data_IF_636622485963
#
_entry.id   IF_636622485963
#
_cell.length_a   1.000
_cell.length_b   1.000
_cell.length_c   1.000
_cell.angle_alpha   90.00
_cell.angle_beta   90.00
_cell.angle_gamma   90.00
#
_symmetry.space_group_name_H-M   'P 1'
#
loop_
_entity.id
_entity.type
_entity.pdbx_description
1 polymer ?
#
# COMPACT_ATOMS: atom_id res chain seq x y z
N UNK A 1 17.67 28.99 -5.21
CA UNK A 1 18.82 28.28 -5.03
C UNK A 1 18.21 27.16 -5.66
N UNK A 2 18.23 26.18 -6.53
CA UNK A 2 17.97 24.85 -7.01
C UNK A 2 18.10 23.74 -6.05
N UNK A 3 16.71 23.52 -5.07
CA UNK A 3 17.01 22.22 -4.10
C UNK A 3 17.67 20.81 -5.28
N UNK A 4 18.53 20.13 -4.40
CA UNK A 4 18.59 19.27 -5.25
C UNK A 4 17.87 18.23 -5.33
N UNK A 5 17.87 17.35 -6.32
CA UNK A 5 16.99 16.38 -6.71
C UNK A 5 16.66 15.25 -5.46
N UNK A 6 17.63 15.39 -4.79
CA UNK A 6 17.81 13.90 -3.50
C UNK A 6 16.93 14.38 -2.56
N UNK A 7 16.56 15.86 -2.15
CA UNK A 7 16.03 16.03 -1.05
C UNK A 7 14.31 16.43 -1.02
N UNK A 8 13.78 15.88 -2.47
CA UNK A 8 12.11 16.41 -2.51
C UNK A 8 11.54 14.71 -2.78
N UNK A 9 12.40 13.53 -2.32
CA UNK A 9 12.20 12.09 -2.55
C UNK A 9 12.57 11.37 -1.34
N UNK A 10 12.66 12.29 0.06
CA UNK A 10 13.30 11.35 0.86
C UNK A 10 12.44 11.11 2.13
N UNK A 11 10.66 12.31 2.00
CA UNK A 11 9.50 12.00 2.51
C UNK A 11 8.95 10.89 1.92
N UNK A 12 8.73 10.72 0.68
CA UNK A 12 8.57 9.53 0.15
C UNK A 12 8.77 8.20 0.42
N UNK A 13 10.23 8.04 1.04
CA UNK A 13 11.08 7.09 1.47
C UNK A 13 10.87 7.02 2.86
N UNK A 14 10.77 8.35 3.37
CA UNK A 14 10.32 7.93 4.96
C UNK A 14 8.69 6.91 5.08
N UNK A 15 8.13 7.80 4.38
CA UNK A 15 6.85 7.04 4.40
C UNK A 15 6.76 5.14 3.86
N UNK A 16 7.33 5.25 2.77
CA UNK A 16 7.64 3.38 2.59
C UNK A 16 7.81 2.94 3.92
N UNK A 17 9.28 3.29 4.52
CA UNK A 17 10.04 2.67 5.87
C UNK A 17 9.05 2.52 6.71
N UNK A 18 7.88 3.71 6.93
CA UNK A 18 6.46 3.64 7.84
C UNK A 18 6.02 2.63 7.94
N UNK A 19 5.49 2.35 6.39
CA UNK A 19 4.65 1.49 6.02
C UNK A 19 5.14 0.06 5.83
N UNK A 20 7.02 -0.10 6.08
CA UNK A 20 7.36 -1.49 6.37
C UNK A 20 7.41 -1.75 7.48
N UNK A 21 7.70 -0.43 8.74
CA UNK A 21 7.61 -0.85 10.15
C UNK A 21 6.19 -1.13 10.39
N UNK A 22 5.02 -1.01 10.21
CA UNK A 22 4.14 -1.05 10.17
C UNK A 22 3.41 -2.45 10.01
N UNK A 23 3.86 -2.69 8.93
CA UNK A 23 3.91 -4.28 8.47
C UNK A 23 4.45 -5.05 8.96
N UNK A 24 5.83 -4.86 9.66
CA UNK A 24 6.41 -5.66 10.42
C UNK A 24 5.56 -5.54 11.86
N UNK A 25 5.16 -4.81 11.93
CA UNK A 25 4.33 -5.56 13.69
C UNK A 25 3.08 -5.76 13.33
N UNK A 26 2.35 -5.33 12.15
CA UNK A 26 1.40 -6.29 11.98
C UNK A 26 1.78 -7.80 11.88
N UNK A 27 2.60 -8.02 10.81
CA UNK A 27 2.70 -9.42 10.60
C UNK A 27 3.26 -10.56 11.72
N UNK A 28 4.02 -9.50 12.75
CA UNK A 28 4.81 -10.47 13.93
C UNK A 28 3.92 -10.91 15.03
N UNK A 29 3.05 -9.66 15.01
CA UNK A 29 1.27 -9.83 16.33
C UNK A 29 1.11 -10.76 15.76
N UNK A 30 0.68 -10.62 14.13
CA UNK A 30 -0.83 -11.99 13.61
C UNK A 30 -0.07 -13.09 13.86
N UNK A 31 1.17 -13.48 13.26
CA UNK A 31 1.89 -14.70 13.23
C UNK A 31 2.62 -15.86 14.88
N UNK A 32 2.85 -14.63 15.56
CA UNK A 32 3.52 -15.26 16.93
C UNK A 32 2.51 -14.90 18.06
N UNK A 33 1.49 -13.87 18.27
CA UNK A 33 0.67 -14.01 19.49
C UNK A 33 -0.04 -15.02 19.92
N UNK A 34 -0.22 -15.36 20.67
CA UNK A 34 -1.26 -16.26 21.31
C UNK A 34 -2.65 -15.88 21.10
N UNK A 35 -3.39 -17.19 21.17
CA UNK A 35 -5.20 -16.33 21.11
C UNK A 35 -5.47 -15.90 22.48
N UNK A 36 -4.46 -16.45 23.51
CA UNK A 36 -4.76 -15.37 24.90
C UNK A 36 -4.18 -14.08 24.62
N UNK A 37 -3.47 -13.43 24.36
CA UNK A 37 -2.56 -12.47 24.24
C UNK A 37 -3.78 -11.37 23.01
N UNK A 38 -4.11 -12.12 22.52
CA UNK A 38 -4.97 -11.25 21.07
C UNK A 38 -5.98 -10.19 21.73
N UNK A 39 -6.52 -11.24 22.83
CA UNK A 39 -7.92 -10.15 23.54
C UNK A 39 -6.93 -8.95 24.04
N UNK A 40 -5.92 -8.82 24.11
CA UNK A 40 -5.55 -7.49 24.95
C UNK A 40 -5.99 -6.51 24.16
N UNK A 41 -5.82 -5.65 25.00
CA UNK A 41 -6.33 -3.95 24.41
C UNK A 41 -4.81 -3.39 23.27
N UNK A 42 -3.84 -3.86 23.55
CA UNK A 42 -2.59 -3.66 22.94
C UNK A 42 -2.56 -4.09 21.67
N UNK A 43 -3.04 -5.64 21.25
CA UNK A 43 -3.25 -6.23 19.92
C UNK A 43 -4.79 -5.19 19.74
N UNK A 44 -5.77 -5.04 20.17
CA UNK A 44 -6.81 -4.25 19.39
C UNK A 44 -6.15 -2.89 18.55
N UNK A 45 -5.27 -2.26 19.75
CA UNK A 45 -4.52 -0.62 19.00
C UNK A 45 -4.16 -1.34 17.62
N UNK A 46 -2.79 -2.22 18.23
CA UNK A 46 -1.74 -2.50 16.96
C UNK A 46 -2.56 -2.88 15.53
N UNK A 47 -3.86 -3.44 15.71
CA UNK A 47 -4.70 -3.93 14.56
C UNK A 47 -5.10 -2.37 13.57
N UNK A 48 -5.20 -1.30 14.57
CA UNK A 48 -5.49 -0.34 13.64
C UNK A 48 -4.72 0.34 12.96
N UNK A 49 -3.25 0.18 13.51
CA UNK A 49 -2.15 0.55 12.83
C UNK A 49 -1.54 -0.48 11.28
N UNK A 50 -2.18 -1.79 11.86
CA UNK A 50 -1.99 -3.21 10.67
C UNK A 50 -3.13 -3.12 9.65
N UNK A 51 -4.01 -2.04 9.28
CA UNK A 51 -4.91 -1.39 8.58
C UNK A 51 -4.64 -0.46 7.57
N UNK A 52 -2.81 -0.23 7.82
CA UNK A 52 -2.23 1.30 6.86
C UNK A 52 -1.24 0.79 5.88
N UNK A 53 -0.47 -0.70 6.62
CA UNK A 53 0.47 -1.01 5.36
C UNK A 53 0.13 -0.92 3.97
N UNK A 54 -0.81 -1.37 3.39
CA UNK A 54 -1.08 -2.13 2.07
C UNK A 54 -1.85 -0.65 1.42
N UNK A 55 -2.49 0.36 1.88
CA UNK A 55 -3.16 1.51 1.88
C UNK A 55 -1.79 2.39 1.31
N UNK A 56 -0.60 2.72 2.22
CA UNK A 56 0.54 3.22 2.05
C UNK A 56 1.20 2.76 0.91
N UNK A 57 1.49 1.28 0.78
CA UNK A 57 2.11 0.72 -0.22
C UNK A 57 1.38 1.25 -1.69
N UNK A 58 0.49 0.99 -2.26
CA UNK A 58 -0.43 1.16 -3.31
C UNK A 58 -0.16 2.64 -3.12
N UNK A 59 -0.72 3.65 -2.11
CA UNK A 59 -1.03 5.05 -2.33
C UNK A 59 0.44 5.71 -3.39
N UNK A 60 1.83 5.27 -2.40
CA UNK A 60 3.10 5.72 -2.74
C UNK A 60 3.15 5.01 -4.14
N UNK A 61 2.89 3.73 -4.40
CA UNK A 61 2.69 3.90 -5.77
C UNK A 61 2.18 4.41 -7.08
N UNK A 62 0.93 4.85 -6.50
CA UNK A 62 0.35 5.63 -7.44
C UNK A 62 1.44 6.94 -7.13
N UNK A 63 1.42 7.88 -6.53
CA UNK A 63 2.22 8.79 -6.09
C UNK A 63 3.84 8.78 -7.07
N UNK A 64 4.26 7.70 -7.39
CA UNK A 64 6.13 7.12 -7.79
C UNK A 64 5.31 7.25 -9.57
N UNK A 65 4.04 6.31 -9.85
CA UNK A 65 3.85 5.82 -10.92
C UNK A 65 3.64 7.77 -11.39
N UNK A 66 2.73 8.64 -11.15
CA UNK A 66 2.72 9.90 -11.73
C UNK A 66 3.93 11.06 -11.31
N UNK A 67 4.94 10.29 -10.64
CA UNK A 67 6.32 11.36 -10.61
C UNK A 67 7.34 10.63 -11.96
N UNK A 68 7.19 9.47 -12.20
CA UNK A 68 7.53 8.84 -13.50
C UNK A 68 7.03 9.36 -14.80
N UNK A 69 5.93 9.22 -14.83
CA UNK A 69 5.08 9.78 -15.85
C UNK A 69 5.15 11.15 -16.11
N UNK A 70 5.29 12.18 -15.28
CA UNK A 70 5.67 13.52 -15.37
C UNK A 70 6.98 13.71 -16.07
N UNK A 71 8.24 12.94 -15.60
CA UNK A 71 9.58 12.75 -15.86
C UNK A 71 9.71 12.38 -17.29
N UNK A 72 8.86 11.45 -17.34
CA UNK A 72 8.74 11.26 -19.41
C UNK A 72 8.04 12.30 -19.89
N UNK A 73 6.80 12.54 -19.52
CA UNK A 73 6.18 14.17 -20.24
C UNK A 73 7.36 14.83 -20.59
N UNK A 74 7.93 15.21 -19.66
CA UNK A 74 8.98 16.60 -19.86
C UNK A 74 10.27 16.24 -20.35
N UNK A 75 10.47 14.50 -20.97
CA UNK A 75 11.19 14.21 -21.75
C UNK A 75 10.92 14.40 -23.32
N UNK A 76 9.78 14.83 -23.52
CA UNK A 76 8.68 14.60 -24.69
C UNK A 76 8.64 12.93 -25.18
N UNK A 77 8.42 12.72 -24.27
CA UNK A 77 8.49 10.74 -24.88
C UNK A 77 6.84 11.06 -24.81
N UNK A 78 6.45 10.05 -26.60
CA UNK A 78 4.91 9.84 -26.79
C UNK A 78 4.16 9.19 -25.88
N UNK A 79 3.02 9.47 -25.85
CA UNK A 79 1.81 8.50 -24.81
C UNK A 79 2.10 7.36 -25.15
N UNK A 80 2.45 6.58 -26.49
CA UNK A 80 2.66 5.56 -26.45
C UNK A 80 3.43 4.66 -25.52
N UNK A 81 4.87 5.22 -26.09
CA UNK A 81 5.81 4.77 -24.28
C UNK A 81 5.68 4.79 -23.39
N UNK A 82 5.25 5.67 -23.01
CA UNK A 82 4.85 6.25 -21.28
C UNK A 82 3.87 4.87 -20.74
N UNK A 83 2.78 4.56 -21.70
CA UNK A 83 2.13 3.61 -21.54
C UNK A 83 2.63 2.14 -21.83
N UNK A 84 3.81 2.03 -22.33
CA UNK A 84 4.42 0.49 -22.56
C UNK A 84 5.48 0.71 -21.85
N UNK A 85 6.17 1.55 -20.92
CA UNK A 85 6.53 1.87 -20.18
C UNK A 85 6.00 1.43 -18.92
N UNK A 86 5.20 2.01 -18.38
CA UNK A 86 4.34 1.83 -16.91
C UNK A 86 3.42 0.64 -17.00
N UNK A 87 2.96 0.26 -18.20
CA UNK A 87 2.01 -1.36 -18.36
C UNK A 87 3.61 -2.32 -18.02
N UNK A 88 4.68 -2.17 -18.37
CA UNK A 88 5.65 -2.95 -18.71
C UNK A 88 6.00 -3.40 -16.77
N UNK A 89 6.25 -2.28 -16.33
CA UNK A 89 6.79 -2.05 -15.31
C UNK A 89 5.73 -2.48 -14.01
N UNK A 90 4.27 -2.57 -13.95
CA UNK A 90 3.17 -2.94 -14.01
C UNK A 90 3.17 -4.38 -13.28
N UNK A 91 3.76 -4.97 -14.59
CA UNK A 91 3.91 -6.41 -15.68
C UNK A 91 4.65 -7.57 -14.84
N UNK A 92 5.78 -6.77 -14.37
CA UNK A 92 6.97 -7.01 -13.61
C UNK A 92 6.71 -7.34 -12.37
N UNK A 93 6.03 -6.20 -11.54
CA UNK A 93 5.93 -5.88 -10.18
C UNK A 93 4.83 -7.56 -10.11
N UNK A 94 3.67 -7.55 -11.07
CA UNK A 94 2.44 -8.43 -11.20
C UNK A 94 3.24 -10.07 -11.08
N UNK A 95 4.15 -9.77 -12.14
CA UNK A 95 5.04 -10.80 -12.03
C UNK A 95 5.71 -11.84 -10.80
N UNK A 96 6.43 -10.61 -10.47
CA UNK A 96 7.14 -10.90 -9.13
C UNK A 96 6.57 -11.04 -7.70
N UNK A 97 4.93 -11.09 -7.62
CA UNK A 97 3.94 -11.19 -7.21
C UNK A 97 3.61 -12.91 -7.03
N UNK A 98 3.60 -13.29 -8.72
CA UNK A 98 3.32 -14.53 -8.66
C UNK A 98 4.70 -15.48 -8.41
N UNK A 99 5.45 -15.19 -8.22
CA UNK A 99 6.72 -15.87 -8.14
C UNK A 99 7.34 -15.66 -6.71
N UNK A 100 6.97 -14.92 -6.46
CA UNK A 100 6.74 -15.04 -4.51
C UNK A 100 5.45 -15.86 -3.97
N UNK A 101 4.21 -16.01 -4.38
CA UNK A 101 3.52 -16.84 -4.04
C UNK A 101 4.22 -18.54 -4.87
N UNK A 102 4.51 -18.50 -5.81
CA UNK A 102 5.29 -19.91 -5.86
C UNK A 102 6.59 -20.37 -5.27
N UNK A 103 7.26 -19.02 -4.30
CA UNK A 103 8.30 -19.91 -3.87
C UNK A 103 7.17 -19.85 -2.06
N UNK A 104 6.34 -19.24 -1.92
CA UNK A 104 5.69 -19.42 -0.28
C UNK A 104 4.88 -21.30 -0.37
N UNK A 105 4.45 -21.26 -1.74
CA UNK A 105 3.54 -22.74 -2.18
C UNK A 105 4.64 -23.64 -1.98
N UNK A 106 6.05 -23.34 -2.52
CA UNK A 106 6.94 -24.47 -2.09
C UNK A 106 8.04 -24.73 -1.58
N UNK A 107 8.21 -23.85 -0.02
CA UNK A 107 8.55 -23.66 1.27
C UNK A 107 7.32 -23.91 2.18
N UNK A 108 6.25 -24.17 1.78
CA UNK A 108 4.85 -24.53 3.00
C UNK A 108 4.83 -26.07 2.37
N UNK A 109 5.21 -26.95 1.67
CA UNK A 109 5.14 -27.86 1.21
C UNK A 109 5.16 -28.78 2.23
N UNK A 110 5.00 -30.30 2.65
CA UNK A 110 4.07 -30.79 2.02
C UNK A 110 2.52 -30.29 2.22
N UNK A 111 2.29 -29.13 3.23
CA UNK A 111 1.48 -28.75 3.56
C UNK A 111 0.32 -27.50 3.18
N UNK A 112 1.28 -26.63 2.57
CA UNK A 112 0.59 -25.91 1.27
C UNK A 112 -0.23 -26.20 0.27
N UNK A 113 -1.63 -25.42 -0.14
CA UNK A 113 -2.91 -26.22 -0.57
C UNK A 113 -2.44 -25.64 -1.76
N UNK A 114 -2.50 -26.07 -3.23
CA UNK A 114 -2.63 -25.27 -4.58
C UNK A 114 -3.40 -23.85 -4.64
N UNK A 115 -4.47 -24.15 -4.08
CA UNK A 115 -4.66 -22.23 -4.14
C UNK A 115 -4.24 -21.74 -4.05
N UNK A 116 -2.80 -21.36 -3.10
CA UNK A 116 -2.44 -20.51 -2.43
C UNK A 116 -1.09 -20.10 -3.80
N UNK A 117 -1.43 -20.98 -4.86
CA UNK A 117 -0.55 -20.48 -5.99
C UNK A 117 -1.32 -18.93 -6.81
N UNK A 118 -3.14 -19.30 -6.50
CA UNK A 118 -3.55 -18.48 -6.87
C UNK A 118 -4.23 -16.93 -6.35
N UNK A 119 -3.75 -17.09 -4.82
CA UNK A 119 -4.16 -15.81 -3.65
C UNK A 119 -3.30 -14.69 -4.07
N UNK A 120 -3.96 -13.85 -4.32
CA UNK A 120 -4.29 -12.47 -4.39
C UNK A 120 -2.91 -11.68 -3.21
N UNK A 121 -1.98 -10.81 -4.10
CA UNK A 121 -1.16 -10.67 -2.98
C UNK A 121 -0.89 -8.96 -3.05
N UNK A 122 -0.37 -8.39 -2.34
CA UNK A 122 -0.22 -6.76 -2.15
C UNK A 122 0.75 -6.71 -3.51
N UNK A 123 1.35 -7.59 -3.98
CA UNK A 123 2.23 -7.12 -5.14
C UNK A 123 1.84 -7.21 -6.49
N UNK A 124 0.76 -8.18 -6.51
CA UNK A 124 -0.10 -8.63 -7.69
C UNK A 124 -1.13 -7.19 -7.61
N UNK A 125 -1.74 -6.18 -6.69
CA UNK A 125 -2.32 -5.69 -6.90
C UNK A 125 -1.98 -4.30 -7.39
N UNK A 126 -0.47 -4.10 -6.72
CA UNK A 126 0.49 -2.63 -7.26
C UNK A 126 0.31 -3.31 -8.56
N UNK A 127 0.74 -4.31 -9.16
CA UNK A 127 0.82 -4.37 -10.55
C UNK A 127 -0.06 -4.24 -11.80
N UNK A 128 -1.11 -4.99 -11.26
CA UNK A 128 -2.40 -4.37 -12.01
C UNK A 128 -2.95 -2.88 -11.61
N UNK A 129 -2.78 -2.30 -10.60
CA UNK A 129 -3.00 -1.21 -10.47
C UNK A 129 -1.99 0.12 -11.25
N UNK A 130 -0.78 -0.52 -11.13
CA UNK A 130 -0.08 0.34 -12.24
C UNK A 130 -0.34 0.52 -13.96
N UNK A 131 -0.89 -0.93 -14.42
CA UNK A 131 -1.34 -1.33 -15.59
C UNK A 131 -2.51 -0.93 -15.66
N UNK A 132 -3.78 0.06 -15.07
CA UNK A 132 -4.80 0.65 -15.10
C UNK A 132 -4.51 1.83 -14.86
N UNK A 133 -3.40 2.54 -14.11
CA UNK A 133 -3.17 3.83 -14.52
C UNK A 133 -2.27 3.95 -15.68
N UNK A 134 -2.21 2.62 -16.01
CA UNK A 134 -0.77 3.13 -17.74
C UNK A 134 -2.16 3.12 -18.48
N UNK A 135 -2.77 2.41 -18.87
CA UNK A 135 -4.39 2.20 -19.70
C UNK A 135 -5.03 3.99 -19.48
N UNK A 136 -5.22 4.37 -18.28
CA UNK A 136 -6.11 5.86 -18.11
C UNK A 136 -5.22 7.12 -18.42
N UNK A 137 -3.89 6.57 -18.52
CA UNK A 137 -3.25 7.99 -18.81
C UNK A 137 -2.70 8.04 -20.23
N UNK A 138 -3.18 7.30 -20.98
CA UNK A 138 -3.49 6.67 -22.48
C UNK A 138 -4.27 7.54 -22.77
N UNK A 139 -6.36 7.68 -21.77
CA UNK A 139 -6.78 7.93 -22.18
C UNK A 139 -7.02 9.84 -21.91
N UNK A 140 -6.68 10.18 -20.75
CA UNK A 140 -6.64 11.29 -20.28
C UNK A 140 -4.83 12.02 -20.04
N UNK A 141 -5.47 13.06 -21.06
CA UNK A 141 -3.85 13.75 -21.33
C UNK A 141 -3.61 15.06 -20.64
N UNK A 142 -2.24 15.26 -20.25
CA UNK A 142 -2.31 16.35 -19.46
C UNK A 142 -2.32 15.97 -18.12
N UNK A 143 -1.87 16.88 -16.85
CA UNK A 143 -1.48 16.65 -15.62
C UNK A 143 -2.87 16.70 -14.81
N UNK A 144 -3.76 17.89 -14.84
CA UNK A 144 -4.62 18.47 -14.38
C UNK A 144 -5.98 17.19 -14.39
N UNK A 145 -6.08 16.69 -15.82
CA UNK A 145 -6.88 15.69 -16.16
C UNK A 145 -6.70 14.57 -15.83
N UNK A 146 -5.63 14.05 -15.49
CA UNK A 146 -4.87 12.94 -15.13
C UNK A 146 -5.45 12.63 -13.73
N UNK A 147 -5.11 14.11 -13.20
CA UNK A 147 -5.49 13.96 -12.16
C UNK A 147 -7.03 13.80 -11.17
N UNK A 148 -7.69 14.55 -11.80
CA UNK A 148 -9.04 14.61 -11.87
C UNK A 148 -9.70 12.72 -12.26
N UNK A 149 -9.39 12.70 -13.68
CA UNK A 149 -9.58 11.47 -14.03
C UNK A 149 -8.75 10.19 -12.71
N UNK A 150 -7.96 9.93 -12.32
CA UNK A 150 -7.77 9.43 -10.96
C UNK A 150 -8.06 9.72 -9.85
N UNK A 151 -8.78 10.68 -9.62
CA UNK A 151 -9.40 11.05 -8.15
C UNK A 151 -11.07 10.50 -8.49
N UNK A 152 -12.04 10.27 -9.72
CA UNK A 152 -12.88 9.78 -9.53
C UNK A 152 -13.00 8.81 -10.11
N UNK A 153 -11.74 7.45 -10.54
CA UNK A 153 -11.52 6.28 -10.60
C UNK A 153 -11.40 5.63 -9.01
N UNK A 154 -10.92 6.36 -8.40
CA UNK A 154 -10.54 6.51 -7.06
C UNK A 154 -11.92 5.98 -6.06
N UNK A 155 -12.62 7.25 -6.53
CA UNK A 155 -14.09 7.46 -5.36
C UNK A 155 -14.75 6.61 -6.21
N UNK A 156 -14.86 6.09 -7.29
CA UNK A 156 -15.88 5.28 -8.25
C UNK A 156 -15.37 4.02 -7.58
N UNK A 157 -13.94 3.25 -7.56
CA UNK A 157 -13.90 1.70 -7.23
C UNK A 157 -14.58 2.04 -5.80
N UNK A 158 -14.21 2.73 -5.30
CA UNK A 158 -14.62 3.30 -3.04
C UNK A 158 -16.01 2.95 -3.22
N UNK A 159 -16.94 3.67 -3.67
CA UNK A 159 -18.21 3.62 -3.76
C UNK A 159 -18.88 2.31 -4.39
N UNK A 160 -18.39 1.08 -5.61
CA UNK A 160 -18.72 0.37 -6.21
C UNK A 160 -18.43 -0.90 -5.31
N UNK A 161 -17.37 -0.91 -4.48
CA UNK A 161 -17.49 -1.60 -3.59
C UNK A 161 -18.53 -2.51 -2.60
N UNK A 162 -19.36 -2.03 -2.04
CA UNK A 162 -20.25 -2.65 -1.09
C UNK A 162 -21.08 -3.61 -1.92
N UNK A 163 -21.42 -3.19 -3.27
CA UNK A 163 -22.59 -4.18 -3.98
C UNK A 163 -21.67 -5.31 -4.61
N UNK A 164 -19.92 -4.44 -5.16
CA UNK A 164 -19.28 -5.79 -5.58
C UNK A 164 -18.84 -6.70 -4.50
N UNK A 165 -18.57 -6.47 -3.32
CA UNK A 165 -18.55 -7.84 -2.52
C UNK A 165 -19.88 -8.41 -1.95
N UNK A 166 -21.43 -7.76 -2.20
CA UNK A 166 -22.14 -8.45 -1.54
C UNK A 166 -22.99 -9.00 -2.65
N UNK A 167 -23.80 -8.16 -3.59
CA UNK A 167 -24.41 -8.64 -4.36
C UNK A 167 -23.90 -9.26 -5.64
N UNK A 168 -22.88 -8.98 -6.19
CA UNK A 168 -22.45 -9.23 -7.70
C UNK A 168 -21.32 -10.55 -7.41
N UNK A 169 -22.25 -11.50 -8.53
CA UNK A 169 -21.48 -13.01 -8.48
C UNK A 169 -21.63 -13.35 -10.18
N UNK A 170 -20.91 -12.78 -10.57
CA UNK A 170 -21.27 -13.03 -11.93
C UNK A 170 -20.66 -15.00 -12.78
N UNK A 171 -21.79 -15.57 -13.24
CA UNK A 171 -21.60 -16.76 -13.57
C UNK A 171 -20.67 -17.24 -14.77
N UNK A 172 -19.85 -16.03 -15.24
CA UNK A 172 -19.62 -15.84 -16.32
C UNK A 172 -18.04 -16.01 -16.11
N UNK A 173 -17.95 -15.62 -14.72
CA UNK A 173 -15.80 -15.76 -14.44
C UNK A 173 -15.58 -16.55 -13.87
N UNK A 174 -14.65 -17.25 -14.15
CA UNK A 174 -13.89 -18.05 -13.12
C UNK A 174 -13.62 -17.70 -11.72
N UNK A 175 -13.97 -18.73 -10.60
CA UNK A 175 -13.80 -17.85 -9.25
C UNK A 175 -12.79 -16.98 -9.03
N UNK A 176 -11.27 -17.81 -9.34
CA UNK A 176 -10.00 -16.80 -9.60
C UNK A 176 -9.73 -15.71 -9.56
N UNK A 177 -10.66 -15.36 -10.94
CA UNK A 177 -10.72 -13.83 -11.50
C UNK A 177 -11.52 -13.17 -10.94
N UNK A 178 -12.84 -13.70 -10.50
CA UNK A 178 -13.78 -13.00 -9.41
C UNK A 178 -12.89 -12.35 -8.26
N UNK A 179 -12.40 -13.49 -7.65
CA UNK A 179 -11.82 -12.98 -6.72
C UNK A 179 -10.66 -11.82 -6.49
N UNK A 180 -10.31 -12.05 -7.40
CA UNK A 180 -9.14 -10.72 -8.00
C UNK A 180 -9.78 -9.31 -8.16
N UNK A 181 -11.25 -9.27 -8.24
CA UNK A 181 -11.88 -8.24 -8.17
C UNK A 181 -12.77 -7.96 -7.07
N UNK A 182 -13.08 -8.62 -6.32
CA UNK A 182 -13.96 -8.85 -4.95
C UNK A 182 -14.04 -9.35 -3.83
N UNK A 183 -13.00 -10.19 -4.30
CA UNK A 183 -11.94 -11.01 -3.10
C UNK A 183 -13.13 -12.23 -2.80
N UNK A 184 -14.37 -12.40 -3.51
CA UNK A 184 -15.42 -13.40 -2.79
C UNK A 184 -14.98 -14.97 -2.77
N UNK A 185 -15.29 -15.57 -2.05
CA UNK A 185 -14.69 -16.98 -1.32
C UNK A 185 -15.87 -17.71 -1.92
N UNK A 186 -15.11 -18.59 -3.22
CA UNK A 186 -15.87 -19.36 -3.95
C UNK A 186 -15.98 -20.92 -3.26
N UNK A 187 -14.78 -21.67 -2.27
CA UNK A 187 -15.40 -22.36 -1.78
C UNK A 187 -16.14 -22.40 -0.27
N UNK A 188 -16.34 -23.64 0.71
CA UNK A 188 -16.64 -23.70 1.74
C UNK A 188 -15.68 -23.29 2.93
N UNK A 189 -14.57 -23.14 2.87
CA UNK A 189 -13.11 -22.26 3.55
C UNK A 189 -13.10 -20.96 2.90
N UNK A 190 -12.69 -20.37 3.91
CA UNK A 190 -12.37 -18.79 3.62
C UNK A 190 -11.12 -18.92 3.06
N UNK A 191 -11.28 -18.59 1.81
CA UNK A 191 -10.02 -17.61 0.68
C UNK A 191 -9.08 -16.76 1.50
N UNK A 192 -8.26 -17.14 1.65
CA UNK A 192 -7.48 -15.44 1.83
C UNK A 192 -6.94 -14.27 1.00
N UNK A 193 -7.95 -14.09 0.02
CA UNK A 193 -7.87 -12.91 -1.03
C UNK A 193 -8.14 -11.66 -0.28
N UNK A 194 -6.76 -11.36 -0.06
CA UNK A 194 -6.75 -9.89 1.31
C UNK A 194 -6.72 -8.84 0.24
N UNK A 195 -6.14 -8.93 -1.00
CA UNK A 195 -5.82 -7.67 -1.63
C UNK A 195 -6.88 -7.72 -3.00
N UNK A 196 -8.51 -7.73 -3.53
CA UNK A 196 -8.63 -7.87 -4.11
C UNK A 196 -8.53 -6.32 -4.75
N UNK A 197 -9.13 -5.88 -6.34
CA UNK A 197 -9.34 -4.75 -7.03
C UNK A 197 -9.93 -3.62 -6.60
N UNK A 198 -10.88 -4.25 -5.59
CA UNK A 198 -12.48 -3.05 -4.56
C UNK A 198 -11.78 -3.76 -3.24
N UNK A 199 -11.58 -2.75 -2.78
CA UNK A 199 -11.53 -1.30 -2.55
C UNK A 199 -9.82 -0.79 -3.00
N UNK A 200 -8.99 -1.66 -3.27
CA UNK A 200 -7.56 -1.40 -2.79
C UNK A 200 -6.99 -0.72 -3.73
N UNK A 201 -6.91 -0.73 -5.44
CA UNK A 201 -6.61 -0.23 -6.02
C UNK A 201 -7.17 1.18 -6.13
N UNK A 202 -8.36 1.88 -5.14
CA UNK A 202 -8.58 3.19 -4.99
C UNK A 202 -7.40 3.81 -4.19
N UNK A 203 -6.82 2.86 -3.66
CA UNK A 203 -5.49 3.98 -2.81
C UNK A 203 -4.00 4.18 -3.98
N UNK A 204 -3.97 3.62 -4.91
CA UNK A 204 -3.23 3.70 -5.84
C UNK A 204 -3.69 4.71 -6.79
N UNK A 205 -5.25 4.66 -7.51
CA UNK A 205 -5.47 6.08 -8.13
C UNK A 205 -5.53 7.04 -7.15
N UNK A 206 -5.93 7.17 -6.20
CA UNK A 206 -6.21 8.69 -4.80
C UNK A 206 -4.75 8.63 -5.20
N UNK A 207 -3.23 8.41 -5.04
CA UNK A 207 -1.98 8.29 -4.68
C UNK A 207 -1.32 9.07 -6.16
N UNK A 208 -2.52 8.67 -7.46
CA UNK A 208 -1.97 8.95 -8.78
C UNK A 208 -2.07 10.75 -8.98
N UNK A 209 -3.46 10.89 -8.26
CA UNK A 209 -4.05 12.23 -8.29
C UNK A 209 -3.55 13.08 -7.64
N UNK A 210 -2.70 12.63 -6.35
CA UNK A 210 -1.89 13.59 -5.26
C UNK A 210 -0.64 13.18 -5.84
N UNK A 211 0.16 12.39 -6.64
CA UNK A 211 0.88 12.43 -7.28
C UNK A 211 0.95 13.82 -8.34
N UNK A 212 0.07 13.88 -9.10
CA UNK A 212 -0.04 14.37 -10.52
C UNK A 212 -0.26 16.12 -10.00
N UNK A 213 -0.83 16.17 -8.67
CA UNK A 213 -1.33 17.35 -8.08
C UNK A 213 0.49 17.84 -7.50
N UNK A 214 0.97 16.95 -7.10
CA UNK A 214 2.46 17.61 -6.34
C UNK A 214 3.63 17.28 -7.11
N UNK A 215 3.32 17.27 -8.80
CA UNK A 215 4.06 17.34 -9.90
C UNK A 215 3.43 18.70 -10.40
N UNK A 216 2.28 19.66 -10.10
CA UNK A 216 2.20 20.68 -10.83
C UNK A 216 2.77 22.15 -10.30
N UNK A 217 3.13 23.13 -11.20
CA UNK A 217 3.78 23.98 -11.46
C UNK A 217 3.59 24.73 -10.06
N UNK A 218 2.59 25.10 -9.42
CA UNK A 218 1.81 25.81 -8.36
C UNK A 218 2.43 25.14 -6.84
N UNK A 219 2.39 23.33 -7.15
CA UNK A 219 3.08 22.66 -5.68
C UNK A 219 4.33 22.58 -5.58
N UNK A 220 5.04 22.41 -7.02
CA UNK A 220 6.55 22.97 -6.88
C UNK A 220 7.05 24.14 -6.16
N UNK A 221 6.33 25.27 -7.02
CA UNK A 221 6.90 26.54 -6.46
C UNK A 221 6.42 26.99 -4.73
N UNK A 222 5.27 26.09 -3.98
CA UNK A 222 4.96 25.95 -3.25
C UNK A 222 4.29 24.80 -2.13
N UNK A 223 5.72 23.57 -2.54
CA UNK A 223 5.84 22.60 -1.75
C UNK A 223 4.88 22.60 -0.17
N UNK A 224 5.47 22.98 0.62
CA UNK A 224 5.08 23.16 1.80
C UNK A 224 3.89 23.44 2.45
N UNK A 225 3.11 24.62 1.73
CA UNK A 225 1.24 24.87 1.34
C UNK A 225 0.72 24.18 0.46
N UNK A 226 1.25 23.56 -0.66
CA UNK A 226 0.61 22.07 -0.90
C UNK A 226 0.86 20.83 0.07
N UNK A 227 1.91 20.62 0.44
CA UNK A 227 1.33 19.27 1.99
C UNK A 227 0.56 19.74 2.91
N UNK A 228 0.55 20.85 3.34
CA UNK A 228 -0.17 21.41 4.49
C UNK A 228 -1.83 21.09 3.83
N UNK A 229 -1.87 21.91 2.85
CA UNK A 229 -3.16 21.49 2.28
C UNK A 229 -3.68 20.06 1.99
N UNK A 230 -2.85 19.23 1.81
CA UNK A 230 -3.47 17.99 1.55
C UNK A 230 -3.21 17.24 3.01
N UNK A 231 -2.59 17.52 3.86
CA UNK A 231 -2.64 17.16 5.41
C UNK A 231 -3.50 17.81 5.70
N UNK A 232 -4.31 18.89 6.20
CA UNK A 232 -5.17 19.76 6.57
C UNK A 232 -6.75 19.01 5.72
N UNK A 233 -6.62 19.19 4.09
CA UNK A 233 -7.69 18.30 3.38
C UNK A 233 -7.90 16.37 4.06
N UNK A 234 -6.84 16.05 3.92
CA UNK A 234 -7.12 14.54 4.62
C UNK A 234 -7.43 14.45 6.26
N UNK A 235 -6.75 15.59 7.12
CA UNK A 235 -8.35 15.44 8.44
C UNK A 235 -9.28 15.89 8.24
N UNK A 236 -9.87 16.83 7.27
CA UNK A 236 -10.78 17.15 7.50
C UNK A 236 -11.91 16.05 6.77
N UNK A 237 -11.41 15.36 5.40
CA UNK A 237 -11.81 13.98 4.68
C UNK A 237 -11.77 13.01 5.72
N UNK A 238 -11.14 12.88 6.88
CA UNK A 238 -11.66 11.40 7.78
C UNK A 238 -12.51 11.99 8.62
N UNK A 239 -12.89 13.15 9.39
CA UNK A 239 -13.90 13.47 10.03
C UNK A 239 -14.94 13.86 9.33
N UNK A 240 -14.59 14.16 8.23
CA UNK A 240 -16.21 14.21 7.39
C UNK A 240 -16.93 12.83 7.62
N UNK A 241 -16.17 11.80 6.53
CA UNK A 241 -16.28 10.11 6.71
C UNK A 241 -16.53 9.59 8.09
N UNK A 242 -16.14 10.00 9.29
CA UNK A 242 -16.77 9.45 10.15
C UNK A 242 -17.94 10.20 11.23
N UNK A 243 -18.04 11.21 10.06
CA UNK A 243 -19.70 11.97 10.70
C UNK A 243 -20.37 10.94 9.67
N UNK A 244 -20.25 11.43 8.59
CA UNK A 244 -21.08 10.17 7.78
C UNK A 244 -21.16 8.93 8.09
N UNK A 245 -20.23 8.02 8.63
CA UNK A 245 -20.68 7.14 9.07
C UNK A 245 -21.45 6.49 10.13
N UNK A 246 -21.50 7.54 11.46
CA UNK A 246 -22.31 7.78 12.26
C UNK A 246 -23.41 7.98 11.97
N UNK A 247 -24.19 8.67 11.03
CA UNK A 247 -25.83 9.14 10.66
C UNK A 247 -26.06 7.72 10.35
N UNK A 248 -27.67 7.82 10.96
CA UNK A 248 -29.11 6.56 10.87
C UNK A 248 -29.09 5.94 9.43
N UNK A 249 -29.00 7.03 8.61
CA UNK A 249 -28.86 6.61 7.17
C UNK A 249 -27.47 5.50 6.60
N UNK A 250 -28.12 4.38 5.66
CA UNK A 250 -26.46 3.60 5.27
C UNK A 250 -27.63 4.04 3.31
N UNK A 251 -26.40 4.59 2.81
CA UNK A 251 -27.08 4.26 1.16
C UNK A 251 -26.54 2.89 0.70
N UNK A 252 -26.17 1.81 1.08
CA UNK A 252 -25.47 0.61 1.02
C UNK A 252 -26.64 -0.15 1.67
N UNK A 253 -27.70 -1.38 1.48
CA UNK A 253 -28.05 -2.39 2.54
C UNK A 253 -27.64 -2.98 2.95
N UNK A 254 -26.39 -3.58 2.37
CA UNK A 254 -25.51 -4.11 3.18
C UNK A 254 -23.97 -3.74 3.02
N UNK A 255 -22.92 -3.34 3.84
CA UNK A 255 -21.79 -3.36 3.78
C UNK A 255 -21.03 -3.89 5.20
N UNK A 256 -19.59 -3.94 5.08
CA UNK A 256 -18.87 -4.03 6.00
C UNK A 256 -18.02 -2.91 6.74
N UNK A 257 -17.90 -2.27 7.47
CA UNK A 257 -17.24 -0.95 7.66
C UNK A 257 -15.92 -1.48 7.44
N UNK A 258 -15.54 -2.34 8.17
CA UNK A 258 -13.72 -2.54 8.42
C UNK A 258 -13.41 -3.08 6.50
N UNK A 259 -14.34 -3.67 5.88
CA UNK A 259 -13.60 -3.96 4.49
C UNK A 259 -14.13 -3.18 3.31
N UNK A 260 -15.24 -3.12 3.16
CA UNK A 260 -16.13 -2.41 2.28
C UNK A 260 -16.86 -1.13 2.32
N UNK A 261 -16.49 -0.32 3.61
CA UNK A 261 -17.03 0.68 3.33
C UNK A 261 -16.08 1.60 2.54
N UNK A 262 -17.08 2.81 1.60
CA UNK A 262 -16.38 3.77 1.89
C UNK A 262 -15.85 4.94 2.24
N UNK A 263 -16.62 5.01 3.69
CA UNK A 263 -16.35 5.52 4.69
C UNK A 263 -14.97 5.61 5.43
N UNK A 264 -14.90 4.16 5.39
CA UNK A 264 -13.75 3.69 6.22
C UNK A 264 -12.21 4.00 5.27
N UNK A 265 -12.80 3.80 3.67
CA UNK A 265 -11.55 3.76 2.65
C UNK A 265 -11.21 5.67 2.74
N UNK A 266 -12.37 6.26 3.28
CA UNK A 266 -11.91 7.53 3.12
C UNK A 266 -11.70 8.22 4.45
N UNK A 267 -11.64 7.78 5.72
CA UNK A 267 -10.62 7.91 7.09
C UNK A 267 -9.63 7.26 6.78
N UNK A 268 -9.27 6.23 6.29
CA UNK A 268 -7.88 5.17 5.55
C UNK A 268 -7.22 6.15 4.88
N UNK A 269 -7.70 6.90 3.60
CA UNK A 269 -7.01 8.05 3.01
C UNK A 269 -6.74 9.51 4.11
N UNK A 270 -7.58 9.74 4.13
CA UNK A 270 -7.40 10.86 4.86
C UNK A 270 -6.09 11.04 5.79
N UNK A 271 -6.07 10.05 6.99
CA UNK A 271 -5.01 9.67 7.50
C UNK A 271 -3.76 9.60 6.76
N UNK A 272 -3.50 8.89 5.71
CA UNK A 272 -2.28 8.96 4.43
C UNK A 272 -1.93 9.92 4.36
N UNK A 273 -2.83 10.64 4.02
CA UNK A 273 -2.86 12.23 3.20
C UNK A 273 -2.31 13.42 4.69
N UNK A 274 -2.54 12.53 5.51
CA UNK A 274 -2.07 13.65 7.13
C UNK A 274 -0.37 13.15 7.13
N UNK A 275 -0.51 11.52 7.48
CA UNK A 275 0.91 11.24 7.29
C UNK A 275 2.16 11.36 6.40
N UNK A 276 1.60 11.29 4.91
CA UNK A 276 2.54 12.24 4.02
C UNK A 276 2.74 13.92 4.11
N UNK A 277 2.04 14.71 4.73
CA UNK A 277 2.52 16.02 5.76
C UNK A 277 3.36 16.01 6.52
N UNK A 278 3.19 14.79 7.68
CA UNK A 278 3.82 14.97 8.66
C UNK A 278 5.33 14.07 8.47
N UNK A 279 5.11 13.44 7.09
CA UNK A 279 6.70 12.82 6.83
C UNK A 279 7.63 13.49 6.13
N UNK A 280 6.80 14.78 5.38
CA UNK A 280 7.21 15.82 4.37
C UNK A 280 8.14 16.95 5.81
N UNK A 281 6.92 17.87 6.73
CA UNK A 281 7.38 17.81 8.24
C UNK A 281 8.76 17.65 8.98
N UNK A 282 8.69 16.30 8.81
CA UNK A 282 9.76 15.71 9.74
C UNK A 282 11.21 15.73 8.92
N UNK A 283 10.96 15.74 7.45
CA UNK A 283 11.87 16.02 6.69
C UNK A 283 12.66 16.98 6.99
N UNK A 284 11.86 18.29 6.94
CA UNK A 284 12.22 19.49 6.84
C UNK A 284 12.99 19.94 8.16
N UNK A 285 12.66 19.52 9.09
CA UNK A 285 12.98 19.68 10.50
C UNK A 285 14.51 19.37 11.04
N UNK A 286 14.88 18.74 9.71
CA UNK A 286 16.18 17.88 9.79
C UNK A 286 16.28 16.45 10.33
N UNK A 287 15.54 15.71 10.22
CA UNK A 287 16.24 14.41 10.37
C UNK A 287 17.28 13.64 9.24
N UNK A 288 17.38 14.82 7.90
CA UNK A 288 18.03 13.88 6.87
C UNK A 288 19.60 15.21 7.45
N UNK A 289 19.48 15.87 8.53
CA UNK A 289 20.72 16.61 8.92
C UNK A 289 21.30 15.83 10.07
N UNK A 290 20.68 14.87 10.72
CA UNK A 290 21.20 14.14 11.74
C UNK A 290 22.07 12.39 10.50
N UNK A 291 22.09 12.45 9.37
CA UNK A 291 22.70 11.93 8.56
C UNK A 291 22.34 10.61 8.44
N UNK A 292 21.42 10.03 9.40
CA UNK A 292 20.41 8.55 9.16
C UNK A 292 19.22 8.33 9.52
N UNK A 293 18.89 7.78 9.02
CA UNK A 293 17.08 7.48 8.97
C UNK A 293 16.84 6.25 8.61
N UNK A 294 16.67 5.60 9.91
CA UNK A 294 15.93 3.66 9.56
C UNK A 294 14.81 3.74 8.58
N UNK A 295 14.05 4.71 9.10
CA UNK A 295 13.02 4.87 8.12
C UNK A 295 13.03 4.78 6.43
N UNK A 296 14.10 6.08 6.12
CA UNK A 296 14.00 6.31 4.80
C UNK A 296 14.81 5.26 4.00
N UNK A 297 15.68 4.53 4.95
CA UNK A 297 16.73 3.09 4.69
C UNK A 297 16.14 2.15 4.04
N UNK A 298 15.17 1.97 5.36
CA UNK A 298 14.08 0.69 4.76
C UNK A 298 13.44 1.02 3.78
N UNK A 299 12.91 2.07 3.68
CA UNK A 299 11.85 2.26 2.06
C UNK A 299 12.69 2.28 0.87
N UNK A 300 14.20 2.88 1.01
CA UNK A 300 14.75 2.63 0.03
C UNK A 300 14.50 0.71 -0.52
N UNK A 301 14.50 0.07 0.01
CA UNK A 301 14.59 -1.56 -0.34
C UNK A 301 13.21 -2.39 0.37
N UNK A 302 12.49 -1.41 0.04
CA UNK A 302 11.35 -2.02 1.10
C UNK A 302 10.62 -3.13 0.47
N UNK A 303 11.10 -3.40 -1.25
CA UNK A 303 10.68 -4.71 -1.61
C UNK A 303 11.72 -5.70 -1.27
N UNK A 304 12.41 -5.94 -1.05
CA UNK A 304 13.75 -6.24 -0.71
C UNK A 304 13.40 -7.05 0.61
N UNK A 305 13.22 -5.87 2.05
CA UNK A 305 12.82 -6.11 3.07
C UNK A 305 11.23 -6.78 3.47
N UNK A 306 9.79 -6.33 2.44
CA UNK A 306 8.98 -7.39 2.43
C UNK A 306 9.21 -8.81 1.82
N UNK A 307 9.86 -8.99 0.77
CA UNK A 307 10.23 -10.33 0.82
C UNK A 307 10.84 -10.98 1.72
N UNK A 308 11.95 -10.75 2.53
CA UNK A 308 12.57 -11.76 3.18
C UNK A 308 11.99 -11.73 4.69
N UNK A 309 11.44 -10.62 5.08
CA UNK A 309 10.66 -10.96 6.29
C UNK A 309 9.41 -11.67 6.60
N UNK A 310 8.72 -11.97 5.35
CA UNK A 310 7.70 -13.09 5.11
C UNK A 310 8.14 -14.11 5.88
N UNK A 311 9.14 -14.81 4.92
CA UNK A 311 9.55 -15.94 5.69
C UNK A 311 10.15 -16.26 6.85
N UNK A 312 10.91 -14.97 7.74
CA UNK A 312 10.94 -15.18 8.99
C UNK A 312 9.70 -15.24 10.01
N UNK A 313 8.83 -14.38 9.46
CA UNK A 313 7.18 -14.14 10.26
C UNK A 313 6.41 -15.53 10.05
N UNK A 314 6.02 -15.44 8.84
CA UNK A 314 4.68 -16.34 8.52
C UNK A 314 5.56 -18.12 7.88
N UNK A 315 6.97 -17.77 7.28
CA UNK A 315 7.85 -18.66 6.17
C UNK A 315 7.85 -20.05 6.97
N UNK A 316 8.60 -21.22 6.52
CA UNK A 316 9.24 -22.45 6.99
C UNK A 316 10.37 -21.78 8.39
N UNK A 317 11.01 -20.24 8.33
CA UNK A 317 12.04 -19.95 8.77
C UNK A 317 11.59 -18.85 9.80
N UNK A 318 10.37 -18.98 10.40
CA UNK A 318 9.83 -18.16 11.84
C UNK A 318 10.39 -18.28 12.81
N UNK A 319 11.04 -17.48 12.90
CA UNK A 319 11.83 -17.33 14.29
C UNK A 319 11.43 -17.72 15.96
N UNK A 320 9.97 -17.26 15.58
CA UNK A 320 9.33 -17.63 16.73
C UNK A 320 7.99 -18.41 16.45
N UNK A 321 8.30 -19.20 17.46
CA UNK A 321 6.41 -20.25 17.44
C UNK A 321 5.51 -19.38 16.90
N UNK A 322 4.76 -19.98 16.12
CA UNK A 322 3.26 -19.59 15.87
C UNK A 322 2.07 -19.97 16.45
N UNK A 323 1.59 -18.53 17.02
CA UNK A 323 0.22 -18.69 17.65
C UNK A 323 0.87 -18.96 19.25
N UNK A 324 2.35 -18.89 19.95
CA UNK A 324 2.43 -19.35 20.98
C UNK A 324 3.18 -18.53 22.10
N UNK A 325 3.27 -16.85 21.55
CA UNK A 325 3.70 -16.15 22.32
C UNK A 325 2.79 -15.03 23.08
N UNK A 326 3.55 -14.82 24.41
CA UNK A 326 2.78 -13.41 24.59
C UNK A 326 3.36 -12.20 24.05
N UNK A 327 2.48 -10.93 24.23
CA UNK A 327 2.74 -9.69 23.86
C UNK A 327 4.35 -9.27 23.95
N UNK A 328 4.74 -9.58 25.26
CA UNK A 328 6.49 -9.02 25.42
C UNK A 328 7.11 -10.09 24.19
N UNK A 329 7.01 -11.45 23.96
CA UNK A 329 7.83 -12.13 23.61
C UNK A 329 7.89 -11.68 21.65
N UNK A 330 6.39 -11.72 21.22
CA UNK A 330 6.16 -10.84 19.87
C UNK A 330 6.92 -9.55 19.67
N UNK A 331 6.97 -8.84 20.81
CA UNK A 331 7.48 -7.55 20.95
C UNK A 331 9.17 -7.71 20.62
N UNK A 332 9.95 -8.27 21.19
CA UNK A 332 11.02 -9.07 21.31
C UNK A 332 11.48 -9.21 20.19
N UNK A 333 10.43 -10.14 19.65
CA UNK A 333 10.51 -10.95 18.26
C UNK A 333 10.75 -9.52 16.82
N UNK A 334 9.43 -8.82 16.94
CA UNK A 334 9.34 -7.75 15.74
C UNK A 334 10.96 -7.32 15.74
N UNK A 335 11.26 -6.74 17.18
CA UNK A 335 12.64 -5.84 17.46
C UNK A 335 13.30 -6.55 16.49
N UNK A 336 13.62 -8.18 16.90
CA UNK A 336 14.72 -8.64 15.97
C UNK A 336 14.25 -8.90 14.74
N UNK A 337 13.05 -9.03 14.09
CA UNK A 337 12.54 -8.71 12.62
C UNK A 337 13.37 -6.99 12.13
N UNK A 338 13.00 -6.10 13.01
CA UNK A 338 13.50 -4.93 12.22
C UNK A 338 14.84 -4.64 12.30
N UNK A 339 15.09 -5.11 13.52
CA UNK A 339 16.91 -4.75 13.60
C UNK A 339 17.61 -6.08 12.13
N UNK A 340 17.16 -7.02 11.87
CA UNK A 340 17.44 -7.77 11.24
C UNK A 340 17.26 -7.36 9.58
N UNK A 341 16.55 -6.67 9.15
CA UNK A 341 15.47 -6.10 8.18
C UNK A 341 16.37 -4.93 7.78
N UNK A 342 16.67 -3.77 8.89
CA UNK A 342 17.63 -2.81 8.82
C UNK A 342 19.28 -3.37 8.28
N UNK A 343 19.55 -4.44 8.69
CA UNK A 343 20.90 -4.48 8.42
C UNK A 343 20.98 -5.07 7.14
N UNK A 344 19.87 -5.96 6.66
CA UNK A 344 19.94 -6.28 5.47
C UNK A 344 19.77 -5.01 4.45
N UNK A 345 19.09 -4.31 4.98
CA UNK A 345 18.57 -2.86 3.72
C UNK A 345 19.75 -2.13 3.88
N UNK A 346 21.04 -2.11 4.64
CA UNK A 346 22.62 -1.63 4.67
C UNK A 346 22.89 -2.26 3.78
N UNK A 347 23.34 -3.30 4.16
CA UNK A 347 24.33 -4.80 3.61
C UNK A 347 23.85 -4.32 1.90
N UNK A 348 23.03 -4.28 1.42
CA UNK A 348 22.35 -4.05 0.08
C UNK A 348 22.60 -2.96 -0.65
N UNK A 349 22.50 -2.14 -0.21
CA UNK A 349 22.79 -0.75 -0.46
C UNK A 349 24.10 -0.45 -0.22
N UNK A 350 25.05 -0.96 0.21
CA UNK A 350 26.52 -1.09 0.21
C UNK A 350 26.72 -1.77 -0.90
N UNK A 351 26.80 -2.71 -0.99
CA UNK A 351 27.19 -4.03 -2.13
C UNK A 351 26.85 -3.13 -3.62
N UNK A 352 25.47 -2.30 -3.59
CA UNK A 352 25.11 -0.94 -4.70
C UNK A 352 25.63 -0.37 -5.12
N UNK A 353 27.11 0.37 -4.15
CA UNK A 353 27.89 1.52 -3.97
C UNK A 353 28.92 0.87 -4.37
N UNK A 354 29.62 -0.35 -4.77
CA UNK A 354 30.70 -1.09 -5.15
C UNK A 354 30.45 -1.17 -6.40
#
# INVERSE_FOLDING_TARGET
MAESPKQRLAYIDWMRGLACVLMFQTHCYDSWLSDSARHSTLFHWSQLGGTFPAPLFLFLAGISFALVTDKLRRRESTATEIVKTTIRRGAEIFALGLLFRVQEFLLGQPWAPWTDLLRVDVLNIIGISMMLMGGMCRLATGRARSALAAAGIALLIALATPPLWTTWRPGLLPWFLESYINGVHTFAAPQPWLFPIFPWCAFAFAGLAVGFFLTSDWARQHETAALGLLGAGGAALAAAALCLDSLPASVYAVYDFWHTSPNFFAIRLGIVLAMLAGGYAWCLWGAGEWGFSPLVQLGRTSLLVYWVHIEFVYGRFSILTKRANSTVGASVGLLVIFTAMLLLSLGHTRLQRK
#
